data_IF_331010839578
#
_entry.id   IF_331010839578
#
_cell.length_a   1.000
_cell.length_b   1.000
_cell.length_c   1.000
_cell.angle_alpha   90.00
_cell.angle_beta   90.00
_cell.angle_gamma   90.00
#
_symmetry.space_group_name_H-M   'P 1'
#
loop_
_entity.id
_entity.type
_entity.pdbx_description
1 polymer ?
#
# COMPACT_ATOMS: atom_id res chain seq x y z
N UNK A 1 -31.47 -24.97 13.65
CA UNK A 1 -30.49 -24.40 12.74
C UNK A 1 -28.98 -25.00 12.82
N UNK A 2 -28.38 -25.82 12.48
CA UNK A 2 -26.75 -25.45 12.90
C UNK A 2 -25.82 -24.74 12.57
N UNK A 3 -25.25 -23.59 13.72
CA UNK A 3 -24.36 -22.38 13.10
C UNK A 3 -23.54 -23.13 11.39
N UNK A 4 -23.41 -22.35 10.90
CA UNK A 4 -22.51 -22.56 9.19
C UNK A 4 -21.13 -21.85 10.71
N UNK A 5 -19.82 -23.11 10.64
CA UNK A 5 -18.95 -22.45 10.61
C UNK A 5 -17.75 -22.70 9.78
N UNK A 6 -16.82 -21.86 10.05
CA UNK A 6 -15.53 -22.32 8.75
C UNK A 6 -13.79 -21.74 9.78
N UNK A 7 -13.11 -22.48 9.44
CA UNK A 7 -11.68 -22.28 10.15
C UNK A 7 -11.00 -21.49 9.07
N UNK A 8 -10.77 -20.04 9.53
CA UNK A 8 -10.31 -19.29 8.70
C UNK A 8 -8.29 -19.09 8.77
N UNK A 9 -7.85 -20.37 9.22
CA UNK A 9 -6.43 -20.61 9.51
C UNK A 9 -5.60 -19.64 10.32
N UNK A 10 -6.44 -19.31 11.53
CA UNK A 10 -5.82 -17.90 12.36
C UNK A 10 -4.94 -18.98 13.67
N UNK A 11 -5.01 -20.17 13.58
CA UNK A 11 -4.99 -20.79 14.48
C UNK A 11 -5.89 -21.29 15.83
N UNK A 12 -7.15 -20.33 15.52
CA UNK A 12 -8.10 -20.54 16.60
C UNK A 12 -8.95 -21.33 16.54
N UNK A 13 -9.04 -22.46 15.02
CA UNK A 13 -9.97 -23.33 14.56
C UNK A 13 -11.27 -22.94 13.82
N UNK A 14 -12.33 -23.33 13.67
CA UNK A 14 -13.59 -22.72 13.01
C UNK A 14 -14.45 -22.45 14.25
N UNK A 15 -15.16 -21.15 13.42
CA UNK A 15 -15.94 -20.31 14.33
C UNK A 15 -17.12 -19.95 13.37
N UNK A 16 -18.06 -19.72 14.03
CA UNK A 16 -19.35 -18.99 13.62
C UNK A 16 -19.12 -18.26 12.33
N UNK A 17 -19.67 -18.23 11.00
CA UNK A 17 -19.30 -17.59 9.95
C UNK A 17 -20.46 -18.07 8.63
N UNK A 18 -20.78 -17.00 8.17
CA UNK A 18 -21.13 -17.18 7.10
C UNK A 18 -21.03 -16.71 5.50
N UNK A 19 -21.44 -17.29 4.36
CA UNK A 19 -21.02 -16.58 2.95
C UNK A 19 -21.98 -15.75 2.96
N UNK A 20 -20.96 -14.17 2.33
CA UNK A 20 -21.52 -13.07 2.17
C UNK A 20 -22.43 -12.85 0.99
N UNK A 21 -23.13 -12.17 0.91
CA UNK A 21 -24.48 -12.60 -0.05
C UNK A 21 -23.93 -11.66 -1.21
N UNK A 22 -23.12 -10.71 -1.28
CA UNK A 22 -22.25 -10.25 -2.53
C UNK A 22 -20.95 -11.01 -2.85
N UNK A 23 -20.47 -12.22 -3.57
CA UNK A 23 -19.20 -12.31 -3.86
C UNK A 23 -18.80 -13.95 -3.14
N UNK A 24 -20.23 -14.18 -1.98
CA UNK A 24 -19.82 -15.71 -1.73
C UNK A 24 -18.71 -16.17 -0.60
N UNK A 25 -17.78 -14.70 -0.18
CA UNK A 25 -16.38 -14.71 0.72
C UNK A 25 -16.73 -15.44 2.04
N UNK A 26 -16.22 -15.97 2.66
CA UNK A 26 -16.36 -16.13 3.82
C UNK A 26 -16.17 -14.79 4.86
N UNK A 27 -17.50 -14.76 5.97
CA UNK A 27 -17.10 -13.95 6.87
C UNK A 27 -17.19 -14.34 8.20
N UNK A 28 -16.60 -13.85 9.38
CA UNK A 28 -17.37 -14.32 10.76
C UNK A 28 -18.11 -13.71 11.00
N UNK A 29 -18.56 -14.38 11.98
CA UNK A 29 -20.16 -13.44 12.66
C UNK A 29 -19.74 -12.23 13.52
N UNK A 30 -18.75 -12.18 13.76
CA UNK A 30 -18.04 -10.85 14.64
C UNK A 30 -17.14 -9.79 14.08
N UNK A 31 -17.45 -9.75 12.56
CA UNK A 31 -17.20 -9.27 11.55
C UNK A 31 -18.48 -8.44 10.86
N UNK A 32 -18.16 -6.89 10.76
CA UNK A 32 -19.20 -5.81 10.12
C UNK A 32 -18.94 -6.13 8.93
N UNK A 33 -19.04 -6.41 7.57
CA UNK A 33 -19.78 -6.31 6.20
C UNK A 33 -20.76 -5.64 5.73
N UNK A 34 -20.33 -4.80 4.96
CA UNK A 34 -22.07 -4.26 4.92
C UNK A 34 -22.21 -4.63 3.14
N UNK A 35 -23.37 -4.78 2.93
CA UNK A 35 -23.91 -5.53 1.89
C UNK A 35 -23.72 -5.11 0.30
N UNK A 36 -23.41 -3.74 0.38
CA UNK A 36 -22.54 -3.33 -0.67
C UNK A 36 -21.28 -3.83 -1.01
N UNK A 37 -20.61 -4.15 0.07
CA UNK A 37 -18.96 -4.80 -0.22
C UNK A 37 -18.85 -6.04 -1.09
N UNK A 38 -18.24 -6.08 -1.58
CA UNK A 38 -17.69 -7.45 -2.36
C UNK A 38 -16.79 -8.86 -1.64
N UNK A 39 -17.35 -9.75 -1.30
CA UNK A 39 -16.21 -10.43 -0.84
C UNK A 39 -16.00 -11.66 -1.50
N UNK A 40 -15.33 -11.77 -2.40
CA UNK A 40 -15.36 -12.46 -3.38
C UNK A 40 -14.51 -13.90 -2.75
N UNK A 41 -14.94 -15.22 -3.43
CA UNK A 41 -15.37 -16.83 -3.06
C UNK A 41 -14.25 -17.16 -2.08
N UNK A 42 -12.85 -16.51 -2.80
CA UNK A 42 -11.69 -16.95 -1.82
C UNK A 42 -11.41 -15.82 -0.98
N UNK A 43 -12.10 -14.88 -0.37
CA UNK A 43 -11.79 -13.95 0.38
C UNK A 43 -12.33 -14.32 2.00
N UNK A 44 -11.54 -13.11 2.54
CA UNK A 44 -11.99 -13.79 4.27
C UNK A 44 -12.29 -12.59 4.72
N UNK A 45 -12.78 -12.50 5.18
CA UNK A 45 -13.52 -11.01 6.36
C UNK A 45 -13.55 -11.65 7.96
N UNK A 46 -12.51 -11.70 9.04
CA UNK A 46 -12.67 -12.40 10.36
C UNK A 46 -12.20 -11.33 11.35
N UNK A 47 -12.02 -12.13 12.60
CA UNK A 47 -12.18 -11.31 13.40
C UNK A 47 -12.85 -9.92 14.25
N UNK A 48 -12.51 -8.97 14.71
CA UNK A 48 -13.67 -7.92 14.63
C UNK A 48 -13.45 -6.69 13.31
N UNK A 49 -12.79 -7.49 12.40
CA UNK A 49 -13.02 -6.68 10.52
C UNK A 49 -14.21 -5.89 10.76
N UNK A 50 -14.03 -4.77 10.48
CA UNK A 50 -15.07 -3.82 9.73
C UNK A 50 -14.79 -3.21 8.34
N UNK A 51 -15.79 -3.53 7.06
CA UNK A 51 -16.02 -3.63 5.62
C UNK A 51 -17.03 -2.77 5.33
N UNK A 52 -16.80 -1.56 4.70
CA UNK A 52 -18.48 -0.52 5.02
C UNK A 52 -17.90 -0.11 3.36
N UNK A 53 -18.78 0.11 2.75
CA UNK A 53 -18.74 1.16 0.98
C UNK A 53 -19.05 0.19 0.67
N UNK A 54 -18.62 0.80 -1.13
CA UNK A 54 -18.45 -0.19 -2.09
C UNK A 54 -17.41 -0.88 -2.41
N UNK A 55 -16.25 -1.58 -0.91
CA UNK A 55 -14.98 -2.08 -1.26
C UNK A 55 -14.84 -3.06 -1.86
N UNK A 56 -14.25 -3.67 -2.44
CA UNK A 56 -13.98 -4.73 -3.37
C UNK A 56 -12.93 -5.91 -2.71
N UNK A 57 -12.93 -6.90 -1.68
CA UNK A 57 -12.23 -7.63 -1.56
C UNK A 57 -12.24 -9.17 -2.26
N UNK A 58 -11.14 -9.63 -2.67
CA UNK A 58 -11.12 -10.77 -3.78
C UNK A 58 -9.71 -11.11 -3.51
N UNK A 59 -9.81 -12.60 -4.29
CA UNK A 59 -8.72 -13.67 -5.06
C UNK A 59 -8.74 -14.20 -3.45
N UNK A 60 -7.27 -14.91 -2.58
CA UNK A 60 -7.38 -15.04 -1.53
C UNK A 60 -7.00 -14.23 -0.11
N UNK A 61 -7.67 -13.15 -0.65
CA UNK A 61 -6.87 -11.47 0.68
C UNK A 61 -7.80 -11.59 1.53
N UNK A 62 -7.61 -10.95 2.88
CA UNK A 62 -7.42 -11.63 4.15
C UNK A 62 -7.86 -9.80 4.41
N UNK A 63 -9.06 -9.30 5.25
CA UNK A 63 -9.28 -8.39 6.43
C UNK A 63 -9.29 -9.17 7.96
N UNK A 64 -8.75 -8.64 8.76
CA UNK A 64 -8.88 -9.18 9.57
C UNK A 64 -8.23 -8.58 11.19
N UNK A 65 -8.65 -9.32 12.38
CA UNK A 65 -8.22 -8.44 13.51
C UNK A 65 -9.22 -7.15 13.86
N UNK A 66 -8.73 -5.96 14.14
CA UNK A 66 -9.60 -5.04 14.35
C UNK A 66 -9.40 -4.37 13.01
N UNK A 67 -9.26 -4.39 11.60
CA UNK A 67 -9.13 -3.81 10.53
C UNK A 67 -10.25 -2.88 10.15
N UNK A 68 -10.03 -1.80 9.54
CA UNK A 68 -11.11 -0.76 9.10
C UNK A 68 -10.96 -0.67 7.17
N UNK A 69 -11.73 -1.22 6.66
CA UNK A 69 -11.68 -0.89 5.28
C UNK A 69 -12.89 -0.32 4.61
N UNK A 70 -12.78 0.82 4.05
CA UNK A 70 -14.37 1.43 3.80
C UNK A 70 -14.16 2.76 2.53
N UNK A 71 -15.07 3.02 2.09
CA UNK A 71 -15.16 3.71 0.86
C UNK A 71 -15.35 2.78 -0.61
N UNK A 72 -14.13 3.18 -1.55
CA UNK A 72 -13.91 2.49 -3.06
C UNK A 72 -12.55 1.62 -2.78
N UNK A 73 -12.21 1.30 -2.03
CA UNK A 73 -11.21 0.67 -1.18
C UNK A 73 -10.69 -0.81 -1.86
N UNK A 74 -9.81 -1.06 -2.67
CA UNK A 74 -9.34 -2.73 -3.20
C UNK A 74 -8.58 -3.67 -2.16
N UNK A 75 -9.05 -4.52 -1.65
CA UNK A 75 -8.07 -5.65 -1.13
C UNK A 75 -7.81 -6.62 -2.48
N UNK A 76 -7.01 -6.93 -2.81
CA UNK A 76 -6.94 -8.19 -3.92
C UNK A 76 -5.58 -8.86 -4.02
N UNK A 77 -5.33 -10.37 -4.72
CA UNK A 77 -4.50 -11.03 -4.66
C UNK A 77 -4.72 -11.62 -2.80
N UNK A 78 -3.33 -12.23 -2.55
CA UNK A 78 -2.71 -12.66 -1.40
C UNK A 78 -2.75 -11.57 -0.72
N UNK A 79 -3.69 -10.27 -0.54
CA UNK A 79 -2.91 -9.07 0.38
C UNK A 79 -3.36 -9.45 1.60
N UNK A 80 -2.95 -8.77 2.55
CA UNK A 80 -3.73 -9.06 4.19
C UNK A 80 -3.78 -7.70 4.89
N UNK A 81 -4.81 -7.35 5.10
CA UNK A 81 -5.30 -6.02 6.10
C UNK A 81 -5.85 -6.21 7.52
N UNK A 82 -4.81 -6.08 8.44
CA UNK A 82 -4.61 -6.71 9.55
C UNK A 82 -4.51 -6.06 11.09
N UNK A 83 -4.69 -5.92 11.83
CA UNK A 83 -4.69 -5.58 13.40
C UNK A 83 -5.45 -4.23 13.75
N UNK A 84 -4.79 -3.20 13.92
CA UNK A 84 -5.75 -1.79 13.83
C UNK A 84 -5.59 -0.83 12.39
N UNK A 85 -5.04 -1.51 11.36
CA UNK A 85 -4.81 -1.48 9.75
C UNK A 85 -5.74 -0.35 9.49
N UNK A 86 -5.91 0.59 7.99
CA UNK A 86 -6.96 1.03 7.96
C UNK A 86 -6.90 1.24 6.16
N UNK A 87 -7.80 0.95 5.60
CA UNK A 87 -8.06 1.10 3.87
C UNK A 87 -9.13 1.85 3.73
N UNK A 88 -8.96 3.17 3.35
CA UNK A 88 -10.48 4.14 2.80
C UNK A 88 -10.18 4.51 1.53
N UNK A 89 -11.20 5.57 1.01
CA UNK A 89 -11.10 6.46 -0.44
C UNK A 89 -10.73 4.76 -1.58
N UNK A 90 -10.41 5.11 -2.37
CA UNK A 90 -9.54 4.59 -3.42
C UNK A 90 -8.65 3.61 -3.38
N UNK A 91 -8.19 3.51 -1.96
CA UNK A 91 -6.75 2.97 -1.62
C UNK A 91 -6.67 1.06 -2.12
N UNK A 92 -5.96 0.94 -2.45
CA UNK A 92 -5.64 -0.47 -3.03
C UNK A 92 -4.53 -0.89 -2.21
N UNK A 93 -4.69 -2.73 -2.11
CA UNK A 93 -3.86 -3.20 -1.25
C UNK A 93 -3.53 -4.64 -2.40
N UNK A 94 -2.84 -4.57 -2.51
CA UNK A 94 -2.84 -6.17 -3.70
C UNK A 94 -1.37 -6.91 -4.27
N UNK A 95 -1.54 -8.28 -4.80
CA UNK A 95 -0.66 -9.22 -4.90
C UNK A 95 -0.19 -9.40 -3.22
N UNK A 96 1.14 -9.67 -2.76
CA UNK A 96 1.21 -10.17 -1.54
C UNK A 96 1.29 -9.00 -0.47
N UNK A 97 0.91 -7.94 -0.47
CA UNK A 97 1.13 -6.80 0.22
C UNK A 97 0.15 -7.17 1.44
N UNK A 98 1.19 -6.44 2.79
CA UNK A 98 0.63 -6.23 3.83
C UNK A 98 0.44 -5.30 4.61
N UNK A 99 -0.75 -4.46 5.14
CA UNK A 99 -1.14 -3.15 5.71
C UNK A 99 -1.15 -4.01 7.12
N UNK A 100 -0.58 -3.12 8.28
CA UNK A 100 -0.82 -4.00 9.78
C UNK A 100 -0.81 -2.61 11.15
N UNK A 101 -0.70 -3.24 11.92
CA UNK A 101 -0.78 -2.66 13.03
C UNK A 101 -1.68 -1.23 13.22
N UNK A 102 -1.70 -0.22 13.07
CA UNK A 102 -2.44 1.29 12.65
C UNK A 102 -1.86 1.43 11.37
N UNK A 103 -1.23 1.06 10.60
CA UNK A 103 -0.59 1.50 8.55
C UNK A 103 -2.05 1.84 8.26
N UNK A 104 -1.55 3.00 7.64
CA UNK A 104 -2.90 3.50 7.01
C UNK A 104 -2.72 3.70 5.37
N UNK A 105 -3.84 3.82 5.02
CA UNK A 105 -3.99 3.34 2.97
C UNK A 105 -4.92 3.94 2.62
N UNK A 106 -4.90 5.62 1.83
CA UNK A 106 -6.36 5.98 1.77
C UNK A 106 -5.41 6.94 0.30
N UNK A 107 -6.99 7.56 0.22
CA UNK A 107 -7.27 8.16 -1.18
C UNK A 107 -7.09 7.38 -2.65
N UNK A 108 -6.13 7.68 -3.79
CA UNK A 108 -5.87 6.40 -4.66
C UNK A 108 -4.40 5.74 -4.65
N UNK A 109 -3.83 6.25 -3.05
CA UNK A 109 -2.44 5.10 -2.51
C UNK A 109 -2.46 3.62 -3.29
N UNK A 110 -1.41 3.35 -3.43
CA UNK A 110 -1.31 1.98 -3.91
C UNK A 110 -0.44 1.16 -2.90
N UNK A 111 -0.61 0.09 -2.69
CA UNK A 111 0.49 -0.74 -2.24
C UNK A 111 0.47 -2.38 -2.67
N UNK A 112 1.59 -2.64 -2.86
CA UNK A 112 1.53 -4.15 -3.97
C UNK A 112 2.86 -4.74 -4.27
N UNK A 113 3.03 -5.81 -4.59
CA UNK A 113 4.20 -7.12 -4.51
C UNK A 113 4.30 -7.44 -3.09
N UNK A 114 5.24 -7.77 -2.37
CA UNK A 114 5.45 -7.78 -1.14
C UNK A 114 5.79 -7.15 0.09
N UNK A 115 5.18 -5.29 -0.53
CA UNK A 115 5.47 -4.36 0.45
C UNK A 115 4.09 -4.27 1.77
N UNK A 116 4.98 -4.00 2.61
CA UNK A 116 4.78 -3.74 3.76
C UNK A 116 4.35 -2.43 4.71
N UNK A 117 3.38 -2.31 5.15
CA UNK A 117 3.03 -1.00 5.65
C UNK A 117 3.04 -0.50 7.39
N UNK A 118 2.99 -0.30 8.18
CA UNK A 118 2.97 -0.71 9.65
C UNK A 118 3.26 0.24 10.77
N UNK A 119 3.12 0.05 11.58
CA UNK A 119 3.33 0.67 12.89
C UNK A 119 1.97 2.23 13.11
N UNK A 120 2.41 3.21 12.48
CA UNK A 120 1.46 4.29 12.24
C UNK A 120 1.62 5.15 11.14
N UNK A 121 2.66 4.28 10.11
CA UNK A 121 2.63 4.44 8.95
C UNK A 121 1.67 5.12 8.23
N UNK A 122 1.74 5.95 7.26
CA UNK A 122 0.51 6.33 6.40
C UNK A 122 1.20 6.62 4.54
N UNK A 123 -0.02 6.06 3.56
CA UNK A 123 0.43 5.66 2.57
C UNK A 123 -0.96 6.60 1.78
N UNK A 124 -0.59 7.63 1.08
CA UNK A 124 -1.65 8.37 1.05
C UNK A 124 -1.80 9.72 -0.60
N UNK A 125 -2.85 9.87 -1.35
CA UNK A 125 -2.61 10.54 -2.31
C UNK A 125 -2.37 9.38 -3.62
N UNK A 126 -1.65 9.73 -4.60
CA UNK A 126 -1.08 8.92 -5.66
C UNK A 126 -0.27 7.99 -5.05
N UNK A 127 0.64 8.07 -4.08
CA UNK A 127 1.54 7.34 -3.78
C UNK A 127 1.46 6.02 -3.70
N UNK A 128 2.73 4.83 -4.18
CA UNK A 128 2.79 3.80 -5.08
C UNK A 128 4.21 3.13 -3.85
N UNK A 129 3.86 2.11 -3.23
CA UNK A 129 4.58 1.60 -2.37
C UNK A 129 4.40 -0.08 -2.54
N UNK A 130 5.73 -0.28 -3.17
CA UNK A 130 5.85 -1.66 -4.24
C UNK A 130 6.97 -2.82 -3.73
N UNK A 131 6.95 -3.61 -4.67
CA UNK A 131 8.62 -4.24 -4.25
C UNK A 131 8.10 -5.31 -2.91
N UNK A 132 9.54 -5.13 -2.60
CA UNK A 132 9.69 -5.14 -1.12
C UNK A 132 9.99 -4.19 -0.22
N UNK A 133 9.31 -2.77 -0.60
CA UNK A 133 9.53 -2.16 0.45
C UNK A 133 8.63 -1.93 1.78
N UNK A 134 9.22 -1.79 2.78
CA UNK A 134 8.99 -1.70 4.22
C UNK A 134 8.39 -0.25 4.55
N UNK A 135 7.82 0.19 4.58
CA UNK A 135 7.27 1.37 5.31
C UNK A 135 6.53 0.96 6.79
N UNK A 136 7.04 1.88 7.94
CA UNK A 136 6.61 2.04 9.34
C UNK A 136 7.25 3.06 10.34
N UNK A 137 6.41 2.46 11.58
CA UNK A 137 7.17 4.22 12.18
C UNK A 137 5.68 5.30 12.16
N UNK A 138 6.34 6.33 12.01
CA UNK A 138 5.45 7.36 11.82
C UNK A 138 5.90 8.12 10.21
N UNK A 139 6.32 7.40 9.46
CA UNK A 139 6.78 7.62 7.88
C UNK A 139 5.63 7.91 7.21
N UNK A 140 5.49 8.58 6.44
CA UNK A 140 4.55 9.16 5.32
C UNK A 140 5.02 9.04 3.68
N UNK A 141 4.30 8.29 3.22
CA UNK A 141 4.57 8.34 1.23
C UNK A 141 3.28 8.90 0.72
N UNK A 142 3.31 10.19 0.26
CA UNK A 142 2.43 10.99 -0.02
C UNK A 142 2.50 11.77 -1.77
N UNK A 143 1.27 12.29 -2.12
CA UNK A 143 1.75 12.98 -3.72
C UNK A 143 1.70 11.79 -5.18
N UNK A 144 2.63 11.66 -5.56
CA UNK A 144 2.96 11.04 -6.46
C UNK A 144 4.50 10.08 -6.04
N UNK A 145 4.74 10.00 -4.83
CA UNK A 145 5.96 9.45 -5.10
C UNK A 145 5.78 7.67 -4.86
N UNK A 146 6.74 7.48 -5.53
CA UNK A 146 6.75 5.84 -5.55
C UNK A 146 8.10 5.49 -4.88
N UNK A 147 8.01 3.82 -3.74
CA UNK A 147 9.22 3.64 -3.23
C UNK A 147 8.26 2.02 -3.50
N UNK A 148 9.55 1.80 -3.81
CA UNK A 148 9.80 0.10 -4.23
C UNK A 148 10.78 -0.80 -3.74
N UNK A 149 11.48 -0.09 -2.60
CA UNK A 149 12.27 -1.44 -2.09
C UNK A 149 12.91 -0.68 -1.17
N UNK A 150 13.54 -0.93 -0.09
CA UNK A 150 13.99 -0.87 1.25
C UNK A 150 13.35 -0.43 2.40
N UNK A 151 13.79 -0.05 3.18
CA UNK A 151 13.12 0.25 4.52
C UNK A 151 13.01 1.64 4.98
N UNK A 152 12.00 1.82 5.29
CA UNK A 152 11.76 3.23 5.46
C UNK A 152 10.68 3.69 7.16
N UNK A 153 11.56 3.89 7.95
CA UNK A 153 11.36 4.68 9.22
C UNK A 153 10.60 6.37 9.01
N UNK A 154 11.18 6.58 8.11
CA UNK A 154 10.98 8.25 7.93
C UNK A 154 9.91 8.19 6.39
N UNK A 155 9.59 9.78 6.39
CA UNK A 155 9.05 10.09 5.12
C UNK A 155 9.98 10.26 4.25
N UNK A 156 9.89 9.11 2.84
CA UNK A 156 10.66 9.29 1.49
C UNK A 156 11.09 11.17 1.26
N UNK A 157 11.92 11.23 0.24
CA UNK A 157 12.45 12.25 0.30
C UNK A 157 12.15 12.11 -1.38
N UNK A 158 11.02 13.14 -1.60
CA UNK A 158 10.45 13.17 -3.02
C UNK A 158 10.34 14.44 -3.34
N UNK A 159 10.67 14.93 -4.25
CA UNK A 159 10.66 16.25 -5.01
C UNK A 159 10.09 16.09 -6.63
N UNK A 160 9.02 16.97 -6.77
CA UNK A 160 8.19 17.17 -7.78
C UNK A 160 8.50 18.30 -8.66
N UNK A 161 8.97 17.96 -9.60
CA UNK A 161 9.18 19.16 -10.83
C UNK A 161 7.93 19.61 -11.27
N UNK A 162 8.14 20.68 -11.77
CA UNK A 162 7.06 22.23 -12.61
C UNK A 162 5.69 21.21 -13.01
N UNK A 163 6.37 20.62 -13.95
CA UNK A 163 5.12 19.58 -14.63
C UNK A 163 4.77 18.63 -13.48
N UNK A 164 4.52 18.25 -12.46
CA UNK A 164 4.12 17.05 -11.73
C UNK A 164 5.44 15.96 -12.13
N UNK A 165 6.22 15.89 -12.50
CA UNK A 165 7.10 14.57 -12.73
C UNK A 165 7.54 14.38 -11.27
N UNK A 166 7.65 13.13 -10.68
CA UNK A 166 8.22 12.88 -9.49
C UNK A 166 9.51 12.46 -9.01
N UNK A 167 10.33 12.63 -8.51
CA UNK A 167 11.59 12.19 -8.45
C UNK A 167 11.41 11.77 -7.05
N UNK A 168 11.64 9.82 -6.50
CA UNK A 168 11.74 9.99 -5.21
C UNK A 168 13.19 9.15 -4.63
N UNK A 169 14.04 9.60 -3.54
CA UNK A 169 15.12 9.01 -3.26
C UNK A 169 14.65 7.93 -2.28
N UNK A 170 14.82 6.65 -2.72
CA UNK A 170 15.12 5.00 -2.07
C UNK A 170 16.55 4.88 -1.19
N UNK A 171 15.69 3.86 -0.23
CA UNK A 171 16.52 3.73 1.06
C UNK A 171 18.31 3.44 0.90
N UNK A 172 17.88 2.60 -0.56
CA UNK A 172 19.36 2.34 -1.10
C UNK A 172 20.40 3.45 -1.68
N UNK A 173 19.88 4.65 -1.71
CA UNK A 173 20.46 5.91 -2.32
C UNK A 173 20.07 5.46 -4.03
N UNK A 174 19.28 4.82 -4.48
CA UNK A 174 18.73 4.70 -5.76
C UNK A 174 17.29 5.82 -5.81
N UNK A 175 17.67 6.26 -7.36
CA UNK A 175 15.77 7.76 -7.52
C UNK A 175 15.29 7.08 -8.22
N UNK A 176 13.72 6.99 -7.88
CA UNK A 176 12.95 6.51 -8.73
C UNK A 176 12.17 7.90 -9.14
N UNK A 177 11.86 7.68 -10.55
CA UNK A 177 11.29 8.92 -11.33
C UNK A 177 10.62 8.21 -13.03
N UNK A 178 9.14 8.28 -12.17
CA UNK A 178 8.28 7.98 -13.20
C UNK A 178 8.23 6.30 -13.26
N UNK A 179 8.12 5.79 -14.21
CA UNK A 179 8.68 3.94 -13.70
C UNK A 179 9.44 3.38 -14.08
N UNK A 180 11.19 4.57 -13.67
CA UNK A 180 12.71 3.84 -14.25
C UNK A 180 12.91 4.39 -12.47
N UNK A 181 14.26 3.32 -12.32
CA UNK A 181 14.98 3.33 -11.25
C UNK A 181 16.24 3.97 -12.00
N UNK A 182 17.01 4.55 -11.35
CA UNK A 182 18.35 5.15 -11.90
C UNK A 182 19.16 4.84 -10.55
N UNK A 183 21.40 4.62 -10.66
CA UNK A 183 21.77 4.94 -9.93
C UNK A 183 21.64 6.86 -9.67
N UNK A 184 22.37 7.57 -9.09
CA UNK A 184 22.87 8.76 -9.12
C UNK A 184 23.66 9.42 -10.50
N UNK A 185 24.59 7.93 -10.53
CA UNK A 185 25.27 8.57 -11.93
C UNK A 185 24.29 8.13 -13.34
N UNK A 186 23.53 7.38 -13.27
CA UNK A 186 22.65 7.56 -14.06
C UNK A 186 21.62 8.05 -14.45
N UNK A 187 21.22 8.56 -13.42
CA UNK A 187 20.20 9.92 -13.41
C UNK A 187 21.07 11.01 -13.65
N UNK A 188 22.30 11.53 -13.43
CA UNK A 188 22.61 12.82 -14.03
C UNK A 188 23.16 12.12 -15.46
N UNK A 189 23.27 11.53 -15.89
CA UNK A 189 23.67 11.08 -17.22
C UNK A 189 22.52 10.87 -18.27
N UNK A 190 21.12 10.85 -17.44
CA UNK A 190 19.98 10.58 -18.45
C UNK A 190 19.74 12.08 -18.25
N UNK A 191 19.60 13.22 -17.44
CA UNK A 191 19.10 14.63 -17.36
C UNK A 191 19.58 15.06 -17.57
N UNK A 192 20.85 14.89 -17.87
CA UNK A 192 22.55 15.86 -18.07
C UNK A 192 22.24 15.80 -19.57
N UNK A 193 21.48 15.75 -20.88
CA UNK A 193 21.35 15.99 -21.78
C UNK A 193 20.75 16.91 -22.02
N UNK A 194 21.46 18.32 -22.62
CA UNK A 194 20.25 19.72 -22.90
C UNK A 194 19.04 19.63 -23.68
N UNK A 195 19.04 18.21 -24.50
CA UNK A 195 17.82 18.46 -25.11
C UNK A 195 16.48 17.68 -24.37
N UNK A 196 17.04 17.12 -23.25
CA UNK A 196 15.40 16.65 -22.41
C UNK A 196 14.78 18.31 -22.04
N UNK A 197 13.50 17.64 -22.42
CA UNK A 197 12.48 18.52 -21.43
C UNK A 197 12.54 19.07 -20.32
N UNK A 198 12.84 20.18 -19.79
CA UNK A 198 12.96 20.25 -18.31
C UNK A 198 13.92 20.50 -17.53
N UNK A 199 15.35 19.73 -18.36
CA UNK A 199 17.07 19.83 -18.34
C UNK A 199 17.42 20.28 -17.13
N UNK A 200 17.27 21.64 -16.62
CA UNK A 200 17.76 22.64 -15.68
C UNK A 200 17.53 21.80 -14.44
N UNK A 201 15.60 21.92 -14.38
CA UNK A 201 14.95 21.77 -13.15
C UNK A 201 15.60 20.36 -12.64
N UNK A 202 15.15 19.32 -13.41
CA UNK A 202 15.89 17.76 -13.34
C UNK A 202 17.04 17.62 -12.65
N UNK A 203 17.98 18.33 -13.44
CA UNK A 203 19.32 18.31 -12.74
C UNK A 203 19.39 19.01 -11.52
N UNK A 204 18.73 19.54 -11.52
CA UNK A 204 18.83 20.65 -9.89
C UNK A 204 18.38 19.90 -9.00
N UNK A 205 17.10 18.81 -9.19
CA UNK A 205 16.28 18.09 -8.30
C UNK A 205 17.36 16.16 -7.96
N UNK A 206 17.67 15.78 -8.90
CA UNK A 206 18.92 14.76 -8.94
C UNK A 206 20.22 15.16 -8.21
N UNK A 207 21.07 16.52 -8.64
CA UNK A 207 21.91 16.60 -8.08
C UNK A 207 21.85 16.94 -6.25
N UNK A 208 20.58 17.42 -5.71
CA UNK A 208 20.18 17.33 -3.93
C UNK A 208 19.57 16.24 -3.75
N UNK A 209 19.09 15.37 -4.60
CA UNK A 209 19.28 13.75 -4.25
C UNK A 209 19.95 12.69 -3.79
N UNK A 210 21.23 12.95 -4.80
CA UNK A 210 22.39 12.30 -5.00
C UNK A 210 23.24 13.06 -4.00
N UNK A 211 23.35 14.43 -3.10
CA UNK A 211 24.07 14.75 -2.15
C UNK A 211 23.57 14.09 -0.86
N UNK A 212 22.53 14.23 -1.00
CA UNK A 212 21.64 13.34 -0.14
C UNK A 212 22.04 11.70 0.10
N UNK A 213 21.52 11.09 -0.81
CA UNK A 213 21.91 9.98 -1.06
C UNK A 213 23.88 9.72 -0.92
N UNK A 214 24.23 10.39 -0.58
CA UNK A 214 26.23 10.15 0.14
C UNK A 214 26.05 10.75 1.30
N UNK A 215 25.26 11.77 1.94
CA UNK A 215 25.56 11.32 3.52
C UNK A 215 24.84 10.28 4.14
N UNK A 216 23.78 9.48 3.93
CA UNK A 216 23.37 8.24 4.12
C UNK A 216 24.14 7.20 3.93
N UNK A 217 25.48 6.97 3.73
CA UNK A 217 26.29 5.86 3.38
C UNK A 217 26.87 6.15 4.61
#
# INVERSE_FOLDING_TARGET
MNAQTHDFRDGNGPVPAHRHTNGGGWVANTAHVHNSAYIGPDARVYGNAWVSGNVWVSGDASVHGDAWVSGDARVSGDAKVLGKAWVSGGGWVFGDARVSGGGWVSDDARVSGDAKVYGKAWVHGDAWVSGDAWVYGDARVYGDAWVKRGVYAYTPISITRSDGYTFTLQSDGSIVAGCRDFTPDEAKAHWGNPEHHKHRESMAIVTALSAIAAERQ
#
